data_IF_388170385272
#
_entry.id   IF_388170385272
#
_cell.length_a   1.000
_cell.length_b   1.000
_cell.length_c   1.000
_cell.angle_alpha   90.00
_cell.angle_beta   90.00
_cell.angle_gamma   90.00
#
_symmetry.space_group_name_H-M   'P 1'
#
loop_
_entity.id
_entity.type
_entity.pdbx_description
1 polymer ?
2 polymer ?
3 non-polymer ?
4 water ?
#
# COMPACT_ATOMS: atom_id res chain seq x y z
N UNK A 2 15.65 -0.35 25.13
CA UNK A 2 15.84 0.10 23.74
C UNK A 2 14.64 0.93 23.26
N UNK A 3 14.79 2.25 23.18
CA UNK A 3 13.69 3.05 22.65
C UNK A 3 13.36 2.55 21.25
N UNK A 4 12.08 2.59 20.89
CA UNK A 4 11.78 2.53 19.46
C UNK A 4 12.39 3.78 18.83
N UNK A 5 12.87 3.64 17.62
CA UNK A 5 13.53 4.75 16.95
C UNK A 5 13.27 4.65 15.46
N UNK A 6 13.05 5.80 14.85
CA UNK A 6 13.04 5.90 13.40
C UNK A 6 14.45 6.31 12.96
N UNK A 7 15.02 5.54 12.06
CA UNK A 7 16.28 5.92 11.46
C UNK A 7 16.21 5.54 9.99
N UNK A 8 17.23 5.90 9.23
CA UNK A 8 17.29 5.49 7.84
C UNK A 8 17.96 4.13 7.77
N UNK A 9 17.23 3.16 7.26
CA UNK A 9 17.74 1.82 7.12
C UNK A 9 18.68 1.73 5.93
N UNK A 10 19.47 0.68 5.89
CA UNK A 10 20.23 0.35 4.68
C UNK A 10 19.63 -0.93 4.11
N UNK A 11 19.98 -1.25 2.86
CA UNK A 11 19.46 -2.49 2.23
C UNK A 11 20.62 -3.39 1.86
N UNK A 12 20.34 -4.70 1.82
CA UNK A 12 21.31 -5.68 1.40
C UNK A 12 20.61 -6.63 0.44
N UNK A 13 21.36 -7.14 -0.53
CA UNK A 13 20.83 -8.06 -1.53
C UNK A 13 22.00 -8.86 -2.10
N UNK A 14 21.68 -9.92 -2.84
CA UNK A 14 22.67 -10.68 -3.59
C UNK A 14 22.54 -10.42 -5.08
N UNK A 15 22.25 -9.18 -5.44
CA UNK A 15 22.18 -8.80 -6.84
C UNK A 15 23.52 -9.09 -7.52
N UNK A 16 23.46 -9.21 -8.84
CA UNK A 16 24.62 -9.49 -9.68
C UNK A 16 24.92 -8.26 -10.53
N UNK A 17 26.19 -7.89 -10.60
CA UNK A 17 26.57 -6.62 -11.20
C UNK A 17 26.66 -6.67 -12.71
N UNK A 18 26.67 -7.87 -13.31
CA UNK A 18 26.72 -8.05 -14.76
C UNK A 18 25.34 -8.25 -15.38
N UNK A 19 24.27 -8.11 -14.60
CA UNK A 19 22.92 -8.47 -15.01
C UNK A 19 22.10 -7.22 -15.27
N UNK A 20 21.30 -7.28 -16.33
CA UNK A 20 20.64 -6.11 -16.89
C UNK A 20 19.27 -5.80 -16.30
N UNK A 21 18.72 -6.66 -15.45
CA UNK A 21 17.33 -6.50 -15.03
C UNK A 21 17.23 -5.43 -13.94
N UNK A 22 16.08 -4.75 -13.91
CA UNK A 22 15.96 -3.51 -13.13
C UNK A 22 16.34 -3.71 -11.66
N UNK A 23 15.85 -4.78 -11.01
CA UNK A 23 16.07 -4.94 -9.58
C UNK A 23 17.55 -5.19 -9.28
N UNK A 24 18.23 -5.95 -10.12
CA UNK A 24 19.67 -6.17 -9.93
C UNK A 24 20.43 -4.86 -10.11
N UNK A 25 20.12 -4.10 -11.15
CA UNK A 25 20.83 -2.83 -11.36
C UNK A 25 20.58 -1.90 -10.17
N UNK A 26 19.34 -1.82 -9.69
CA UNK A 26 19.06 -0.93 -8.57
C UNK A 26 19.81 -1.37 -7.31
N UNK A 27 19.76 -2.67 -7.01
CA UNK A 27 20.38 -3.16 -5.78
C UNK A 27 21.90 -3.07 -5.84
N UNK A 28 22.49 -3.19 -7.04
CA UNK A 28 23.95 -3.13 -7.17
C UNK A 28 24.50 -1.78 -6.74
N UNK A 29 23.75 -0.68 -6.94
CA UNK A 29 24.21 0.62 -6.48
C UNK A 29 23.64 1.00 -5.11
N UNK A 30 22.46 0.51 -4.76
CA UNK A 30 21.81 0.92 -3.53
C UNK A 30 22.20 0.06 -2.34
N UNK A 31 22.52 -1.21 -2.55
CA UNK A 31 22.55 -2.16 -1.45
C UNK A 31 23.96 -2.69 -1.27
N UNK A 32 24.19 -3.31 -0.11
CA UNK A 32 25.48 -3.93 0.20
C UNK A 32 25.28 -5.44 0.07
N UNK A 33 26.35 -6.23 0.08
CA UNK A 33 26.16 -7.68 0.05
C UNK A 33 25.50 -8.20 1.31
N UNK A 34 24.81 -9.33 1.16
CA UNK A 34 24.15 -9.94 2.31
C UNK A 34 25.17 -10.73 3.11
N UNK A 35 24.92 -10.81 4.42
CA UNK A 35 25.51 -11.84 5.28
C UNK A 35 24.85 -13.17 4.96
N UNK A 36 25.56 -14.13 4.39
CA UNK A 36 24.89 -15.37 3.95
C UNK A 36 24.35 -16.23 5.10
N UNK A 37 24.78 -15.97 6.35
CA UNK A 37 24.53 -16.89 7.46
C UNK A 37 24.58 -16.12 8.78
N UNK A 38 23.77 -15.07 8.94
CA UNK A 38 23.84 -14.27 10.17
C UNK A 38 23.32 -15.03 11.36
N UNK A 39 23.72 -14.55 12.54
CA UNK A 39 23.22 -15.08 13.80
C UNK A 39 21.99 -14.30 14.24
N UNK A 40 21.12 -14.98 14.96
CA UNK A 40 19.90 -14.40 15.48
C UNK A 40 19.88 -14.71 16.97
N UNK A 41 19.74 -13.69 17.80
CA UNK A 41 19.68 -13.86 19.26
C UNK A 41 18.23 -13.92 19.71
N UNK A 42 17.82 -15.06 20.24
CA UNK A 42 16.46 -15.19 20.77
C UNK A 42 16.45 -14.65 22.19
N UNK A 43 15.52 -13.75 22.47
CA UNK A 43 15.46 -13.09 23.77
C UNK A 43 14.53 -13.87 24.67
N UNK A 44 15.13 -14.48 25.71
CA UNK A 44 14.42 -15.16 26.78
C UNK A 44 13.56 -14.20 27.59
N UNK A 45 12.28 -14.55 27.79
CA UNK A 45 11.44 -13.97 28.84
C UNK A 45 11.03 -12.53 28.54
N UNK A 46 11.24 -12.07 27.31
CA UNK A 46 11.07 -10.65 26.95
C UNK A 46 9.74 -10.46 26.22
N UNK A 47 9.04 -9.38 26.55
CA UNK A 47 7.83 -8.99 25.83
C UNK A 47 7.95 -7.55 25.36
N UNK A 48 7.48 -7.30 24.14
CA UNK A 48 7.60 -6.00 23.47
C UNK A 48 6.33 -5.73 22.68
N UNK A 49 5.94 -4.45 22.62
CA UNK A 49 4.75 -4.05 21.88
C UNK A 49 5.11 -3.66 20.44
N UNK A 50 4.37 -4.20 19.48
CA UNK A 50 4.51 -3.86 18.08
C UNK A 50 3.27 -3.12 17.60
N UNK A 51 3.42 -2.36 16.51
CA UNK A 51 2.27 -1.76 15.82
C UNK A 51 2.59 -1.74 14.32
N UNK A 52 2.21 -2.80 13.63
CA UNK A 52 2.53 -2.90 12.21
C UNK A 52 1.95 -1.73 11.39
N UNK A 53 0.94 -1.04 11.89
CA UNK A 53 0.26 0.02 11.14
C UNK A 53 0.91 1.39 11.32
N UNK A 54 1.89 1.48 12.24
CA UNK A 54 2.63 2.69 12.56
C UNK A 54 4.09 2.23 12.68
N UNK A 55 4.69 1.94 11.52
CA UNK A 55 6.01 1.32 11.45
C UNK A 55 6.81 2.05 10.38
N UNK A 56 7.76 2.89 10.81
CA UNK A 56 8.48 3.71 9.85
C UNK A 56 9.28 2.87 8.84
N UNK A 57 9.53 1.60 9.14
CA UNK A 57 10.14 0.71 8.14
C UNK A 57 9.31 0.64 6.87
N UNK A 58 7.96 0.66 6.97
CA UNK A 58 7.10 0.58 5.80
C UNK A 58 7.27 1.82 4.94
N UNK A 59 7.34 3.01 5.56
CA UNK A 59 7.53 4.23 4.78
C UNK A 59 8.86 4.19 4.03
N UNK A 60 9.90 3.66 4.70
CA UNK A 60 11.22 3.60 4.06
C UNK A 60 11.23 2.64 2.89
N UNK A 61 10.63 1.44 3.07
CA UNK A 61 10.60 0.51 1.96
C UNK A 61 9.84 1.08 0.79
N UNK A 62 8.73 1.74 1.04
CA UNK A 62 7.95 2.33 -0.03
C UNK A 62 8.78 3.31 -0.86
N UNK A 63 9.54 4.18 -0.19
CA UNK A 63 10.35 5.11 -0.95
C UNK A 63 11.39 4.39 -1.79
N UNK A 64 11.98 3.30 -1.24
CA UNK A 64 13.01 2.57 -1.94
C UNK A 64 12.43 1.90 -3.18
N UNK A 65 11.23 1.34 -3.06
CA UNK A 65 10.64 0.62 -4.20
C UNK A 65 10.21 1.63 -5.29
N UNK A 66 9.72 2.80 -4.89
CA UNK A 66 9.46 3.89 -5.84
C UNK A 66 10.73 4.20 -6.60
N UNK A 67 11.85 4.34 -5.87
CA UNK A 67 13.11 4.65 -6.53
C UNK A 67 13.47 3.56 -7.53
N UNK A 68 13.33 2.29 -7.13
CA UNK A 68 13.64 1.19 -8.03
C UNK A 68 12.84 1.29 -9.33
N UNK A 69 11.52 1.43 -9.23
CA UNK A 69 10.69 1.50 -10.44
C UNK A 69 10.99 2.74 -11.27
N UNK A 70 11.16 3.89 -10.61
CA UNK A 70 11.50 5.13 -11.30
C UNK A 70 12.92 5.12 -11.87
N UNK A 71 13.80 4.22 -11.41
CA UNK A 71 15.10 4.07 -12.08
C UNK A 71 14.91 3.54 -13.49
N UNK A 72 14.37 2.31 -13.61
CA UNK A 72 14.13 1.71 -14.91
C UNK A 72 12.63 1.58 -15.21
N UNK A 92 13.45 -3.87 -19.99
CA UNK A 92 14.35 -5.04 -19.97
C UNK A 92 13.69 -6.07 -19.05
N UNK A 93 14.39 -7.18 -18.79
CA UNK A 93 13.87 -8.18 -17.86
C UNK A 93 13.51 -7.52 -16.53
N UNK A 94 12.42 -7.98 -15.93
CA UNK A 94 11.91 -7.38 -14.69
C UNK A 94 11.42 -8.52 -13.78
N UNK A 95 12.30 -8.98 -12.91
CA UNK A 95 11.99 -10.07 -11.98
C UNK A 95 12.42 -9.66 -10.58
N UNK A 96 11.49 -9.47 -9.65
CA UNK A 96 11.90 -9.00 -8.33
C UNK A 96 12.88 -9.96 -7.65
N UNK A 97 13.85 -9.37 -6.97
CA UNK A 97 14.82 -10.15 -6.20
C UNK A 97 14.62 -9.85 -4.72
N UNK A 98 15.06 -10.72 -3.82
CA UNK A 98 14.95 -10.45 -2.39
C UNK A 98 15.83 -9.27 -1.94
N UNK A 99 15.23 -8.37 -1.16
CA UNK A 99 15.91 -7.23 -0.57
C UNK A 99 15.74 -7.30 0.95
N UNK A 100 16.85 -7.19 1.69
CA UNK A 100 16.80 -7.14 3.14
C UNK A 100 16.90 -5.68 3.60
N UNK A 101 16.10 -5.29 4.60
CA UNK A 101 16.18 -3.95 5.20
C UNK A 101 16.87 -4.07 6.55
N UNK A 102 17.83 -3.19 6.83
CA UNK A 102 18.83 -3.45 7.87
C UNK A 102 19.03 -2.20 8.73
N UNK A 103 19.24 -2.43 10.00
CA UNK A 103 19.40 -1.40 11.02
C UNK A 103 20.85 -0.91 11.04
N UNK A 104 21.10 0.39 10.95
CA UNK A 104 22.48 0.88 10.97
C UNK A 104 23.08 0.87 12.38
N UNK A 105 24.35 1.27 12.43
CA UNK A 105 25.14 1.25 13.67
C UNK A 105 24.42 1.99 14.79
N UNK A 106 24.33 1.35 15.95
CA UNK A 106 23.55 1.89 17.05
C UNK A 106 22.12 1.43 17.12
N UNK A 107 21.67 0.61 16.18
CA UNK A 107 20.27 0.20 16.10
C UNK A 107 20.20 -1.30 15.85
N UNK A 108 19.00 -1.86 16.04
CA UNK A 108 18.77 -3.26 15.77
C UNK A 108 17.32 -3.37 15.35
N UNK A 109 16.98 -4.50 14.77
CA UNK A 109 15.60 -4.83 14.43
C UNK A 109 15.12 -5.90 15.39
N UNK A 110 13.98 -5.64 16.04
CA UNK A 110 13.30 -6.62 16.85
C UNK A 110 12.33 -7.40 15.98
N UNK A 111 12.37 -8.72 16.08
CA UNK A 111 11.53 -9.61 15.29
C UNK A 111 10.61 -10.37 16.23
N UNK A 112 9.31 -10.28 15.94
CA UNK A 112 8.30 -11.01 16.71
C UNK A 112 8.25 -12.45 16.22
N UNK A 113 8.43 -13.40 17.12
CA UNK A 113 8.45 -14.80 16.71
C UNK A 113 7.13 -15.52 16.98
N UNK A 114 6.17 -14.87 17.64
CA UNK A 114 4.84 -15.44 17.84
C UNK A 114 4.20 -15.82 16.50
N UNK A 115 3.81 -17.09 16.37
CA UNK A 115 3.42 -17.65 15.08
C UNK A 115 2.00 -17.29 14.65
N UNK A 116 1.18 -16.74 15.55
CA UNK A 116 -0.13 -16.15 15.22
C UNK A 116 -0.21 -14.79 15.89
N UNK A 117 0.59 -13.84 15.40
CA UNK A 117 0.66 -12.48 15.92
C UNK A 117 -0.20 -11.56 15.04
N UNK A 118 -1.05 -10.74 15.69
CA UNK A 118 -1.94 -9.87 14.92
C UNK A 118 -1.26 -8.57 14.49
N UNK A 119 0.01 -8.38 14.81
CA UNK A 119 0.75 -7.22 14.38
C UNK A 119 0.65 -6.01 15.29
N UNK A 120 -0.34 -5.96 16.19
CA UNK A 120 -0.49 -4.90 17.17
C UNK A 120 -0.48 -5.51 18.58
N UNK A 121 0.09 -4.79 19.53
CA UNK A 121 0.08 -5.23 20.90
C UNK A 121 1.25 -6.14 21.25
N UNK A 122 1.13 -6.84 22.37
CA UNK A 122 2.31 -7.53 22.94
C UNK A 122 2.70 -8.77 22.15
N UNK A 123 4.01 -9.04 22.13
CA UNK A 123 4.62 -10.21 21.51
C UNK A 123 5.58 -10.83 22.49
N UNK A 124 5.53 -12.15 22.64
CA UNK A 124 6.32 -12.78 23.69
C UNK A 124 7.70 -13.22 23.20
N UNK A 125 7.74 -14.11 22.22
CA UNK A 125 9.02 -14.63 21.76
C UNK A 125 9.60 -13.61 20.78
N UNK A 126 10.66 -12.92 21.21
CA UNK A 126 11.26 -11.82 20.45
C UNK A 126 12.73 -12.13 20.21
N UNK A 127 13.24 -11.72 19.07
CA UNK A 127 14.65 -11.89 18.79
C UNK A 127 15.17 -10.61 18.17
N UNK A 128 16.48 -10.41 18.30
CA UNK A 128 17.10 -9.23 17.74
C UNK A 128 17.96 -9.65 16.54
N UNK A 129 17.94 -8.83 15.49
CA UNK A 129 18.65 -9.10 14.25
C UNK A 129 19.09 -7.78 13.66
N UNK A 130 20.13 -7.82 12.82
CA UNK A 130 20.51 -6.64 12.09
C UNK A 130 19.59 -6.40 10.91
N UNK A 131 19.10 -7.46 10.26
CA UNK A 131 18.33 -7.29 9.01
C UNK A 131 17.04 -8.10 8.98
N UNK A 132 16.10 -7.65 8.15
CA UNK A 132 14.93 -8.47 7.87
C UNK A 132 15.31 -9.67 6.99
N UNK A 133 14.34 -10.57 6.83
CA UNK A 133 14.44 -11.56 5.78
C UNK A 133 14.41 -10.84 4.43
N UNK A 134 14.72 -11.59 3.38
CA UNK A 134 14.82 -11.03 2.06
C UNK A 134 13.41 -10.93 1.52
N UNK A 135 12.97 -9.72 1.24
CA UNK A 135 11.58 -9.45 0.81
C UNK A 135 11.61 -9.21 -0.70
N UNK A 136 10.78 -9.95 -1.44
CA UNK A 136 10.59 -9.57 -2.84
C UNK A 136 9.60 -8.42 -2.94
N UNK A 137 9.96 -7.33 -3.51
CA UNK A 137 9.05 -6.16 -3.50
C UNK A 137 8.03 -6.22 -4.62
N UNK A 138 7.11 -7.18 -4.53
CA UNK A 138 6.17 -7.41 -5.62
C UNK A 138 5.05 -6.37 -5.61
N UNK A 139 4.84 -5.72 -6.73
CA UNK A 139 3.81 -4.70 -6.89
C UNK A 139 2.60 -5.39 -7.51
N UNK A 140 1.48 -5.44 -6.80
CA UNK A 140 0.26 -6.07 -7.26
C UNK A 140 -0.92 -5.47 -6.52
N UNK A 141 -2.10 -5.70 -7.06
CA UNK A 141 -3.35 -5.38 -6.38
C UNK A 141 -4.16 -6.65 -6.16
N UNK A 142 -5.00 -6.61 -5.12
CA UNK A 142 -5.95 -7.65 -4.74
C UNK A 142 -5.28 -8.89 -4.13
N UNK A 143 -4.40 -9.55 -4.88
CA UNK A 143 -3.73 -10.75 -4.42
C UNK A 143 -2.26 -10.40 -4.19
N UNK A 144 -1.72 -10.87 -3.06
CA UNK A 144 -0.30 -10.71 -2.73
C UNK A 144 0.43 -11.94 -3.25
N UNK A 145 1.47 -11.68 -4.05
CA UNK A 145 2.16 -12.72 -4.81
C UNK A 145 3.59 -12.91 -4.31
N UNK A 146 3.98 -14.16 -4.19
CA UNK A 146 5.38 -14.54 -3.94
C UNK A 146 5.88 -14.03 -2.60
N UNK A 147 5.00 -13.88 -1.62
CA UNK A 147 5.34 -13.38 -0.30
C UNK A 147 5.56 -14.49 0.69
N UNK A 148 5.53 -14.14 1.98
CA UNK A 148 5.82 -15.07 3.06
C UNK A 148 4.54 -15.71 3.53
N UNK A 149 4.57 -17.03 3.71
CA UNK A 149 3.38 -17.72 4.20
C UNK A 149 3.38 -17.68 5.71
N UNK A 150 2.18 -17.68 6.29
CA UNK A 150 2.06 -17.86 7.74
C UNK A 150 2.56 -19.24 8.12
N UNK A 151 3.19 -19.32 9.30
CA UNK A 151 3.87 -20.53 9.74
C UNK A 151 2.88 -21.58 10.23
N UNK A 152 1.69 -21.18 10.67
CA UNK A 152 0.77 -22.11 11.32
C UNK A 152 -0.61 -22.17 10.69
N UNK A 153 -1.52 -21.29 11.10
CA UNK A 153 -2.84 -21.13 10.47
C UNK A 153 -2.89 -19.82 9.70
N UNK A 154 -3.90 -19.71 8.83
CA UNK A 154 -4.17 -18.43 8.18
C UNK A 154 -4.27 -17.36 9.25
N UNK A 155 -3.74 -16.16 8.95
CA UNK A 155 -3.82 -15.02 9.84
C UNK A 155 -4.45 -13.87 9.08
N UNK A 156 -5.41 -13.18 9.70
CA UNK A 156 -5.92 -11.92 9.15
C UNK A 156 -5.58 -10.79 10.10
N UNK A 157 -5.26 -9.63 9.54
CA UNK A 157 -4.76 -8.48 10.30
C UNK A 157 -5.46 -7.23 9.82
N UNK A 158 -5.91 -6.40 10.77
CA UNK A 158 -6.47 -5.09 10.43
C UNK A 158 -6.12 -4.10 11.52
N UNK A 159 -6.08 -2.82 11.14
CA UNK A 159 -5.81 -1.76 12.11
C UNK A 159 -6.95 -1.61 13.12
N UNK A 160 -8.19 -1.65 12.65
CA UNK A 160 -9.35 -1.84 13.52
C UNK A 160 -10.41 -2.59 12.70
N UNK A 161 -10.80 -3.78 13.16
CA UNK A 161 -11.73 -4.59 12.38
C UNK A 161 -13.13 -3.98 12.34
N UNK A 162 -13.52 -3.27 13.39
CA UNK A 162 -14.86 -2.69 13.42
C UNK A 162 -14.98 -1.45 12.54
N UNK A 163 -13.87 -0.90 12.04
CA UNK A 163 -13.88 0.19 11.06
C UNK A 163 -13.79 -0.41 9.66
N UNK A 164 -14.88 -0.34 8.88
CA UNK A 164 -14.83 -0.99 7.58
C UNK A 164 -13.92 -0.26 6.60
N UNK A 165 -13.55 0.99 6.89
CA UNK A 165 -12.59 1.71 6.05
C UNK A 165 -11.18 1.14 6.13
N UNK A 166 -10.86 0.42 7.20
CA UNK A 166 -9.53 -0.17 7.32
C UNK A 166 -9.47 -1.49 6.58
N UNK A 167 -8.49 -1.62 5.69
CA UNK A 167 -8.33 -2.85 4.92
C UNK A 167 -7.86 -4.02 5.80
N UNK A 168 -8.19 -5.21 5.36
CA UNK A 168 -7.80 -6.46 6.01
C UNK A 168 -6.70 -7.09 5.17
N UNK A 169 -5.59 -7.42 5.80
CA UNK A 169 -4.50 -8.13 5.12
C UNK A 169 -4.61 -9.58 5.53
N UNK A 170 -4.83 -10.47 4.57
CA UNK A 170 -4.88 -11.93 4.81
C UNK A 170 -3.53 -12.55 4.48
N UNK A 171 -3.00 -13.39 5.38
CA UNK A 171 -1.80 -14.17 5.14
C UNK A 171 -2.18 -15.64 5.13
N UNK A 172 -1.99 -16.30 3.98
CA UNK A 172 -2.27 -17.71 3.84
C UNK A 172 -1.12 -18.55 4.42
N UNK A 173 -1.44 -19.79 4.77
CA UNK A 173 -0.44 -20.76 5.24
C UNK A 173 -0.08 -21.78 4.16
N UNK A 174 -0.72 -21.72 3.00
CA UNK A 174 -0.42 -22.62 1.89
C UNK A 174 -0.51 -21.79 0.62
N UNK A 175 0.50 -21.87 -0.25
CA UNK A 175 0.45 -21.07 -1.48
C UNK A 175 -0.64 -21.58 -2.43
N UNK A 176 -1.23 -20.68 -3.21
CA UNK A 176 -2.12 -21.07 -4.31
C UNK A 176 -1.42 -20.60 -5.59
N UNK A 177 -1.10 -21.56 -6.46
CA UNK A 177 -0.42 -21.22 -7.71
C UNK A 177 -1.37 -20.50 -8.66
N UNK A 178 -0.86 -19.46 -9.32
CA UNK A 178 -1.56 -18.75 -10.37
C UNK A 178 -0.67 -18.68 -11.61
N UNK A 179 -1.12 -19.31 -12.68
CA UNK A 179 -0.35 -19.38 -13.93
C UNK A 179 -1.04 -18.56 -15.01
N UNK A 180 -0.29 -17.64 -15.63
CA UNK A 180 -0.84 -16.67 -16.57
C UNK A 180 -0.10 -16.72 -17.90
N UNK A 181 -0.85 -16.48 -18.97
CA UNK A 181 -0.35 -16.59 -20.33
C UNK A 181 -0.99 -15.52 -21.21
N UNK A 182 -0.42 -15.31 -22.39
CA UNK A 182 -0.96 -14.38 -23.38
C UNK A 182 -1.09 -15.10 -24.72
N UNK A 183 -2.12 -14.73 -25.50
CA UNK A 183 -2.42 -15.43 -26.76
C UNK A 183 -1.64 -14.82 -27.94
N UNK A 195 -3.14 -8.82 -26.88
CA UNK A 195 -3.73 -8.06 -25.78
C UNK A 195 -4.58 -8.90 -24.84
N UNK A 196 -5.16 -10.00 -25.33
CA UNK A 196 -5.93 -10.89 -24.47
C UNK A 196 -5.02 -11.93 -23.84
N UNK A 197 -5.47 -12.47 -22.71
CA UNK A 197 -4.62 -13.26 -21.83
C UNK A 197 -5.51 -13.86 -20.76
N UNK A 198 -4.93 -14.75 -19.96
CA UNK A 198 -5.68 -15.36 -18.87
C UNK A 198 -4.72 -15.90 -17.81
N UNK A 199 -5.30 -16.15 -16.64
CA UNK A 199 -4.62 -16.75 -15.50
C UNK A 199 -5.46 -17.92 -15.00
N UNK A 200 -4.80 -19.04 -14.71
CA UNK A 200 -5.45 -20.24 -14.23
C UNK A 200 -5.12 -20.49 -12.76
N UNK A 201 -6.14 -20.80 -11.98
CA UNK A 201 -6.00 -21.19 -10.57
C UNK A 201 -6.70 -22.51 -10.36
N UNK A 202 -6.14 -23.39 -9.53
CA UNK A 202 -6.83 -24.62 -9.18
C UNK A 202 -8.14 -24.31 -8.43
N UNK A 203 -9.27 -24.86 -8.91
CA UNK A 203 -10.53 -24.56 -8.22
C UNK A 203 -10.55 -25.17 -6.83
N UNK A 204 -10.05 -26.38 -6.71
CA UNK A 204 -10.00 -27.06 -5.40
C UNK A 204 -9.19 -26.24 -4.40
N UNK A 205 -7.98 -25.84 -4.77
CA UNK A 205 -7.14 -25.11 -3.82
C UNK A 205 -7.77 -23.78 -3.44
N UNK A 206 -8.43 -23.11 -4.39
CA UNK A 206 -8.98 -21.80 -4.11
C UNK A 206 -10.18 -21.91 -3.17
N UNK A 207 -11.06 -22.91 -3.40
CA UNK A 207 -12.17 -23.08 -2.49
C UNK A 207 -11.69 -23.45 -1.09
N UNK A 208 -10.66 -24.30 -1.00
CA UNK A 208 -10.00 -24.57 0.28
C UNK A 208 -9.52 -23.28 0.93
N UNK A 209 -8.91 -22.38 0.15
CA UNK A 209 -8.40 -21.14 0.72
C UNK A 209 -9.55 -20.26 1.23
N UNK A 210 -10.60 -20.11 0.45
CA UNK A 210 -11.73 -19.31 0.93
C UNK A 210 -12.32 -19.90 2.22
N UNK A 211 -12.41 -21.24 2.33
CA UNK A 211 -13.00 -21.80 3.55
C UNK A 211 -12.18 -21.38 4.78
N UNK A 212 -10.85 -21.43 4.67
CA UNK A 212 -10.05 -21.11 5.85
C UNK A 212 -10.13 -19.64 6.19
N UNK A 213 -10.23 -18.79 5.17
CA UNK A 213 -10.40 -17.36 5.39
C UNK A 213 -11.75 -17.07 6.08
N UNK A 214 -12.80 -17.76 5.67
CA UNK A 214 -14.12 -17.60 6.31
C UNK A 214 -14.06 -17.91 7.80
N UNK A 215 -13.40 -19.01 8.17
CA UNK A 215 -13.27 -19.37 9.59
C UNK A 215 -12.59 -18.26 10.37
N UNK A 216 -11.55 -17.65 9.80
CA UNK A 216 -10.84 -16.58 10.50
C UNK A 216 -11.65 -15.30 10.53
N UNK A 217 -12.40 -14.98 9.47
CA UNK A 217 -13.22 -13.77 9.51
C UNK A 217 -14.35 -13.88 10.55
N UNK A 218 -14.94 -15.07 10.69
CA UNK A 218 -16.00 -15.22 11.69
C UNK A 218 -15.49 -14.97 13.11
N UNK A 219 -14.27 -15.38 13.41
CA UNK A 219 -13.74 -15.14 14.76
C UNK A 219 -13.80 -13.66 15.11
N UNK A 220 -13.62 -12.79 14.11
CA UNK A 220 -13.49 -11.35 14.30
C UNK A 220 -14.82 -10.59 14.22
N UNK A 221 -15.85 -11.16 13.57
CA UNK A 221 -17.10 -10.45 13.33
C UNK A 221 -18.28 -11.16 13.96
N UNK A 222 -18.17 -11.45 15.27
CA UNK A 222 -19.27 -11.95 16.10
C UNK A 222 -19.97 -13.14 15.44
N UNK A 223 -19.19 -13.96 14.73
CA UNK A 223 -19.68 -15.20 14.11
C UNK A 223 -20.88 -14.95 13.21
N UNK A 224 -20.85 -13.84 12.47
CA UNK A 224 -21.84 -13.56 11.43
C UNK A 224 -21.53 -14.40 10.19
N UNK A 225 -22.53 -14.52 9.31
CA UNK A 225 -22.27 -15.19 8.04
C UNK A 225 -21.36 -14.36 7.17
N UNK A 226 -20.43 -15.05 6.48
CA UNK A 226 -19.42 -14.37 5.65
C UNK A 226 -19.82 -14.53 4.19
N UNK A 227 -19.76 -13.42 3.46
CA UNK A 227 -19.96 -13.40 2.02
C UNK A 227 -18.77 -12.73 1.35
N UNK A 228 -18.43 -13.22 0.15
CA UNK A 228 -17.50 -12.48 -0.70
C UNK A 228 -18.23 -11.96 -1.93
N UNK A 229 -17.67 -10.89 -2.49
CA UNK A 229 -18.25 -10.27 -3.67
C UNK A 229 -17.14 -9.64 -4.45
N UNK A 230 -17.35 -9.35 -5.73
CA UNK A 230 -16.27 -8.76 -6.51
C UNK A 230 -16.00 -7.31 -6.09
N UNK A 231 -14.82 -6.86 -6.47
CA UNK A 231 -14.45 -5.47 -6.25
C UNK A 231 -15.55 -4.51 -6.71
N UNK A 232 -15.73 -3.42 -5.95
CA UNK A 232 -16.89 -2.55 -6.21
C UNK A 232 -16.54 -1.16 -6.75
N UNK A 233 -15.27 -0.77 -6.75
CA UNK A 233 -14.91 0.50 -7.30
C UNK A 233 -13.49 0.86 -6.91
N UNK A 234 -13.11 2.07 -7.28
CA UNK A 234 -11.76 2.55 -7.09
C UNK A 234 -11.04 2.70 -8.41
N UNK A 235 -9.73 2.94 -8.30
CA UNK A 235 -8.94 3.09 -9.49
C UNK A 235 -9.08 1.83 -10.36
N UNK A 236 -8.98 1.97 -11.68
CA UNK A 236 -9.20 0.81 -12.57
C UNK A 236 -8.27 -0.33 -12.30
N UNK A 237 -7.03 -0.07 -11.92
CA UNK A 237 -6.13 -1.13 -11.60
C UNK A 237 -6.40 -1.78 -10.26
N UNK A 238 -7.24 -1.24 -9.37
CA UNK A 238 -7.53 -2.01 -8.17
C UNK A 238 -8.79 -2.86 -8.31
N UNK A 239 -9.63 -2.56 -9.27
CA UNK A 239 -10.87 -3.37 -9.46
C UNK A 239 -10.54 -4.69 -10.14
N UNK A 240 -9.36 -4.79 -10.75
CA UNK A 240 -8.75 -5.95 -11.37
C UNK A 240 -7.60 -6.42 -10.48
N UNK A 241 -7.24 -7.72 -10.56
CA UNK A 241 -5.92 -8.18 -10.07
C UNK A 241 -4.88 -7.73 -11.08
N UNK A 242 -4.01 -6.82 -10.69
CA UNK A 242 -3.03 -6.21 -11.58
C UNK A 242 -1.64 -6.50 -11.04
N UNK A 243 -0.73 -6.79 -11.95
CA UNK A 243 0.62 -7.16 -11.55
C UNK A 243 1.48 -7.04 -12.80
N UNK A 244 2.77 -7.16 -12.59
CA UNK A 244 3.77 -7.06 -13.63
C UNK A 244 4.38 -8.44 -13.80
N UNK A 245 4.34 -8.94 -15.02
CA UNK A 245 4.91 -10.24 -15.36
C UNK A 245 5.98 -10.01 -16.43
N UNK A 246 7.24 -10.17 -16.03
CA UNK A 246 8.43 -9.81 -16.82
C UNK A 246 8.11 -8.89 -17.99
N UNK A 247 7.92 -7.60 -17.69
CA UNK A 247 7.76 -6.55 -18.66
C UNK A 247 6.32 -6.13 -18.92
N UNK A 248 5.39 -7.06 -18.85
CA UNK A 248 4.03 -6.86 -19.31
C UNK A 248 3.11 -6.62 -18.13
N UNK A 249 2.24 -5.61 -18.24
CA UNK A 249 1.29 -5.36 -17.17
C UNK A 249 0.01 -6.13 -17.47
N UNK A 250 -0.41 -6.98 -16.53
CA UNK A 250 -1.60 -7.81 -16.62
C UNK A 250 -2.69 -7.23 -15.73
N UNK A 251 -3.93 -7.27 -16.23
CA UNK A 251 -5.10 -6.78 -15.52
C UNK A 251 -6.17 -7.88 -15.60
N UNK A 252 -6.37 -8.62 -14.51
CA UNK A 252 -7.18 -9.83 -14.52
C UNK A 252 -8.51 -9.64 -13.78
N UNK A 253 -9.59 -10.09 -14.39
CA UNK A 253 -10.89 -9.95 -13.76
C UNK A 253 -11.09 -11.06 -12.72
N UNK A 254 -11.31 -10.66 -11.46
CA UNK A 254 -11.39 -11.65 -10.40
C UNK A 254 -12.82 -11.96 -9.93
N UNK A 255 -13.84 -11.60 -10.70
CA UNK A 255 -15.21 -11.97 -10.36
C UNK A 255 -15.31 -13.47 -10.01
N UNK A 256 -14.71 -14.33 -10.84
CA UNK A 256 -14.90 -15.77 -10.62
C UNK A 256 -14.25 -16.24 -9.30
N UNK A 257 -13.35 -15.46 -8.72
CA UNK A 257 -12.72 -15.79 -7.44
C UNK A 257 -13.55 -15.37 -6.24
N UNK A 258 -14.40 -14.37 -6.36
CA UNK A 258 -15.08 -13.78 -5.22
C UNK A 258 -16.59 -13.73 -5.44
N UNK A 259 -17.18 -14.83 -5.83
CA UNK A 259 -18.59 -14.80 -6.15
C UNK A 259 -19.25 -16.09 -5.71
N UNK A 279 -12.54 -27.68 -12.96
CA UNK A 279 -11.18 -28.07 -12.64
C UNK A 279 -10.24 -26.87 -12.32
N UNK A 280 -10.04 -25.99 -13.27
CA UNK A 280 -9.34 -24.76 -12.99
C UNK A 280 -10.36 -23.63 -13.07
N UNK A 281 -10.01 -22.52 -12.44
CA UNK A 281 -10.68 -21.24 -12.62
C UNK A 281 -9.83 -20.45 -13.58
N UNK A 282 -10.43 -19.99 -14.67
CA UNK A 282 -9.71 -19.23 -15.67
C UNK A 282 -10.18 -17.77 -15.58
N UNK A 283 -9.27 -16.90 -15.25
CA UNK A 283 -9.61 -15.48 -15.17
C UNK A 283 -9.26 -14.80 -16.49
N UNK A 284 -10.15 -14.04 -17.10
CA UNK A 284 -9.76 -13.30 -18.32
C UNK A 284 -8.94 -12.08 -17.89
N UNK A 285 -7.92 -11.78 -18.71
CA UNK A 285 -7.00 -10.68 -18.44
C UNK A 285 -6.79 -9.88 -19.72
N UNK A 286 -6.46 -8.60 -19.53
CA UNK A 286 -5.97 -7.76 -20.59
C UNK A 286 -4.52 -7.38 -20.31
N UNK A 287 -3.73 -7.25 -21.38
CA UNK A 287 -2.35 -6.78 -21.32
C UNK A 287 -2.28 -5.35 -21.79
N UNK A 288 -1.65 -4.49 -20.99
CA UNK A 288 -1.35 -3.13 -21.42
C UNK A 288 0.10 -2.82 -21.03
N UNK A 310 4.36 -15.24 -23.62
CA UNK A 310 4.95 -14.98 -22.30
C UNK A 310 4.11 -15.62 -21.19
N UNK A 311 4.75 -16.48 -20.39
CA UNK A 311 4.12 -17.18 -19.28
C UNK A 311 4.59 -16.61 -17.94
N UNK A 312 3.69 -16.66 -16.95
CA UNK A 312 4.02 -16.28 -15.59
C UNK A 312 3.37 -17.25 -14.62
N UNK A 313 4.14 -17.71 -13.65
CA UNK A 313 3.61 -18.50 -12.55
C UNK A 313 4.06 -17.86 -11.24
N UNK A 314 3.10 -17.56 -10.38
CA UNK A 314 3.37 -16.98 -9.08
C UNK A 314 2.63 -17.77 -8.02
N UNK A 315 3.02 -17.55 -6.77
CA UNK A 315 2.32 -18.09 -5.63
C UNK A 315 1.48 -16.99 -4.99
N UNK A 316 0.17 -17.21 -4.94
CA UNK A 316 -0.68 -16.36 -4.12
C UNK A 316 -0.42 -16.71 -2.66
N UNK A 317 0.03 -15.72 -1.89
CA UNK A 317 0.41 -15.98 -0.48
C UNK A 317 -0.44 -15.11 0.46
N UNK A 318 -1.24 -14.22 -0.08
CA UNK A 318 -2.09 -13.28 0.68
C UNK A 318 -3.12 -12.59 -0.16
N UNK A 319 -3.98 -11.84 0.52
CA UNK A 319 -5.07 -11.10 -0.09
C UNK A 319 -5.26 -9.80 0.68
N UNK A 320 -5.71 -8.78 -0.04
CA UNK A 320 -6.13 -7.50 0.54
C UNK A 320 -7.65 -7.50 0.39
N UNK A 321 -8.37 -7.40 1.51
CA UNK A 321 -9.84 -7.35 1.50
C UNK A 321 -10.39 -6.08 2.13
N UNK A 322 -11.58 -5.67 1.66
CA UNK A 322 -12.32 -4.58 2.26
C UNK A 322 -13.73 -5.06 2.59
N UNK A 323 -14.22 -4.69 3.77
CA UNK A 323 -15.57 -5.04 4.21
C UNK A 323 -16.58 -3.96 3.84
N UNK A 324 -17.75 -4.39 3.35
CA UNK A 324 -18.82 -3.44 3.06
C UNK A 324 -19.36 -2.77 4.33
N UNK A 325 -19.66 -1.49 4.23
CA UNK A 325 -20.34 -0.79 5.31
C UNK A 325 -21.83 -1.03 5.25
N UNK A 326 -22.54 -0.61 6.31
CA UNK A 326 -23.98 -0.63 6.28
C UNK A 326 -24.58 -1.11 7.58
N UNK A 327 -25.84 -1.56 7.49
CA UNK A 327 -26.60 -1.94 8.66
C UNK A 327 -26.14 -3.31 9.18
N UNK A 328 -26.41 -3.54 10.48
CA UNK A 328 -26.01 -4.77 11.16
C UNK A 328 -26.92 -5.91 10.72
N UNK A 329 -26.82 -6.28 9.45
CA UNK A 329 -27.50 -7.45 8.91
C UNK A 329 -27.01 -8.70 9.63
N UNK A 330 -27.44 -9.86 9.17
CA UNK A 330 -26.89 -11.11 9.69
C UNK A 330 -25.57 -11.48 9.02
N UNK A 331 -25.10 -10.68 8.04
CA UNK A 331 -23.95 -11.06 7.24
C UNK A 331 -23.01 -9.87 7.06
N UNK A 332 -21.75 -10.22 6.81
CA UNK A 332 -20.71 -9.28 6.43
C UNK A 332 -20.14 -9.69 5.08
N UNK A 333 -19.97 -8.72 4.20
CA UNK A 333 -19.46 -8.97 2.86
C UNK A 333 -18.11 -8.34 2.66
N UNK A 334 -17.21 -9.10 2.02
CA UNK A 334 -15.83 -8.71 1.80
C UNK A 334 -15.51 -8.77 0.32
N UNK A 335 -14.72 -7.81 -0.12
CA UNK A 335 -14.37 -7.59 -1.51
C UNK A 335 -12.86 -7.43 -1.63
N UNK A 336 -12.27 -7.94 -2.73
CA UNK A 336 -10.83 -7.67 -2.98
C UNK A 336 -10.57 -6.18 -3.14
N UNK A 337 -9.47 -5.71 -2.63
CA UNK A 337 -9.06 -4.30 -2.73
C UNK A 337 -7.58 -4.11 -2.85
N UNK A 338 -7.11 -3.03 -2.28
CA UNK A 338 -5.70 -2.75 -2.37
C UNK A 338 -5.47 -1.41 -3.03
N UNK A 339 -4.28 -1.20 -3.59
CA UNK A 339 -3.92 0.03 -4.25
C UNK A 339 -2.97 0.89 -3.44
N UNK A 340 -3.01 0.76 -2.11
CA UNK A 340 -2.02 1.39 -1.23
C UNK A 340 -0.92 0.37 -1.12
N UNK A 341 0.13 0.53 -1.96
CA UNK A 341 1.20 -0.45 -1.95
C UNK A 341 1.80 -0.60 -0.56
N UNK A 342 1.52 0.35 0.35
CA UNK A 342 2.12 0.24 1.68
C UNK A 342 1.55 -0.95 2.43
N UNK A 343 0.33 -1.37 2.09
CA UNK A 343 -0.23 -2.60 2.63
C UNK A 343 0.55 -3.83 2.16
N UNK A 344 0.96 -3.86 0.88
CA UNK A 344 1.86 -4.91 0.42
C UNK A 344 3.13 -4.98 1.27
N UNK A 345 3.69 -3.84 1.64
CA UNK A 345 4.92 -3.91 2.42
C UNK A 345 4.64 -4.33 3.87
N UNK A 346 3.53 -3.83 4.42
CA UNK A 346 3.08 -4.26 5.75
C UNK A 346 2.94 -5.78 5.83
N UNK A 347 2.44 -6.40 4.76
CA UNK A 347 2.18 -7.83 4.82
C UNK A 347 3.46 -8.63 5.08
N UNK A 348 4.64 -8.04 4.78
CA UNK A 348 5.93 -8.67 5.04
C UNK A 348 6.66 -8.12 6.25
N UNK A 349 6.41 -6.86 6.60
CA UNK A 349 7.17 -6.18 7.64
C UNK A 349 6.48 -6.17 9.00
N UNK A 350 5.32 -6.81 9.10
CA UNK A 350 4.49 -6.70 10.31
C UNK A 350 5.23 -7.22 11.54
N UNK A 351 6.17 -8.11 11.38
CA UNK A 351 6.80 -8.76 12.51
C UNK A 351 8.05 -8.04 12.98
N UNK A 352 8.32 -6.86 12.43
CA UNK A 352 9.61 -6.19 12.68
C UNK A 352 9.39 -4.78 13.21
N UNK A 353 10.41 -4.29 13.91
CA UNK A 353 10.38 -2.95 14.50
C UNK A 353 11.81 -2.55 14.78
N UNK A 354 12.13 -1.28 14.55
CA UNK A 354 13.52 -0.79 14.74
C UNK A 354 13.64 -0.20 16.13
N UNK A 355 14.74 -0.52 16.81
CA UNK A 355 15.01 0.03 18.14
C UNK A 355 16.44 0.54 18.19
N UNK A 356 16.67 1.52 19.05
CA UNK A 356 18.00 2.01 19.34
C UNK A 356 18.54 1.14 20.47
N UNK A 357 19.71 0.55 20.25
CA UNK A 357 20.34 -0.33 21.22
C UNK A 357 21.18 0.48 22.18
N UNK A 358 22.00 1.39 21.66
CA UNK A 358 22.70 2.36 22.50
C UNK A 358 21.73 3.02 23.50
N UNK B 2 8.98 15.61 6.81
CA UNK B 2 7.56 15.42 6.93
C UNK B 2 7.00 14.82 5.64
N UNK B 3 7.81 14.82 4.59
CA UNK B 3 7.42 14.33 3.27
C UNK B 3 6.53 15.33 2.53
N UNK B 4 5.40 15.74 3.14
CA UNK B 4 4.50 16.71 2.51
C UNK B 4 4.24 17.85 3.49
N UNK B 5 4.36 19.10 3.02
CA UNK B 5 4.11 20.24 3.89
C UNK B 5 3.27 21.27 3.18
N UNK B 6 2.06 21.51 3.68
CA UNK B 6 1.16 22.51 3.12
C UNK B 6 1.43 23.87 3.73
N UNK B 7 1.09 24.91 2.98
CA UNK B 7 1.09 26.26 3.47
C UNK B 7 0.02 27.06 2.70
N UNK B 8 -0.23 28.27 3.16
CA UNK B 8 -1.14 29.21 2.50
C UNK B 8 -2.49 29.40 3.13
N UNK B 9 -2.78 28.69 4.20
CA UNK B 9 -4.03 28.86 4.91
C UNK B 9 -4.16 30.23 5.56
N UNK B 10 -5.41 30.59 5.82
CA UNK B 10 -5.67 31.93 6.36
C UNK B 10 -7.15 32.11 6.65
N UNK B 11 -7.44 33.28 7.18
CA UNK B 11 -8.80 33.76 7.34
C UNK B 11 -9.10 34.68 6.18
N UNK B 12 -10.22 34.44 5.52
CA UNK B 12 -10.61 35.21 4.36
C UNK B 12 -12.09 35.52 4.45
N UNK B 13 -12.48 36.57 3.72
CA UNK B 13 -13.87 36.99 3.61
C UNK B 13 -14.46 36.30 2.39
N UNK B 14 -15.74 35.91 2.50
CA UNK B 14 -16.37 35.19 1.40
C UNK B 14 -16.24 36.03 0.13
N UNK B 15 -16.05 35.35 -1.00
CA UNK B 15 -15.73 36.01 -2.23
C UNK B 15 -14.25 36.28 -2.47
N UNK B 16 -13.41 36.10 -1.45
CA UNK B 16 -11.98 36.27 -1.62
C UNK B 16 -11.32 35.02 -2.19
N UNK B 17 -9.98 35.04 -2.15
CA UNK B 17 -9.15 34.03 -2.79
C UNK B 17 -7.98 33.70 -1.88
N UNK B 18 -7.55 32.44 -1.93
CA UNK B 18 -6.35 31.97 -1.25
C UNK B 18 -5.62 31.07 -2.23
N UNK B 19 -4.31 30.94 -2.05
CA UNK B 19 -3.54 29.97 -2.83
C UNK B 19 -2.80 29.07 -1.87
N UNK B 20 -3.10 27.77 -1.91
CA UNK B 20 -2.42 26.79 -1.07
C UNK B 20 -1.26 26.21 -1.84
N UNK B 21 -0.20 25.86 -1.11
CA UNK B 21 0.99 25.26 -1.71
C UNK B 21 1.37 24.05 -0.92
N UNK B 22 1.97 23.08 -1.60
CA UNK B 22 2.43 21.85 -0.97
C UNK B 22 3.78 21.51 -1.58
N UNK B 23 4.81 21.33 -0.75
CA UNK B 23 6.09 20.86 -1.23
C UNK B 23 6.24 19.42 -0.83
N UNK B 24 6.60 18.58 -1.79
CA UNK B 24 6.68 17.15 -1.63
C UNK B 24 8.16 16.86 -1.47
N UNK B 25 8.58 16.58 -0.23
CA UNK B 25 9.97 16.21 0.01
C UNK B 25 10.23 14.72 -0.23
N UNK B 26 9.18 13.91 -0.20
CA UNK B 26 9.29 12.48 -0.45
C UNK B 26 9.52 12.19 -1.93
N UNK B 27 9.75 10.91 -2.21
CA UNK B 27 10.09 10.45 -3.55
C UNK B 27 8.87 10.52 -4.42
N UNK B 28 9.03 11.08 -5.60
CA UNK B 28 8.00 11.26 -6.59
C UNK B 28 8.30 10.34 -7.78
N UNK B 29 7.33 10.19 -8.68
CA UNK B 29 7.59 9.38 -9.86
C UNK B 29 6.59 9.76 -10.94
N UNK B 30 6.87 9.29 -12.15
CA UNK B 30 5.95 9.54 -13.25
C UNK B 30 4.62 8.79 -13.10
N UNK B 31 4.47 7.92 -12.12
CA UNK B 31 3.11 7.37 -11.96
C UNK B 31 2.39 7.89 -10.72
N UNK B 32 2.87 8.97 -10.14
CA UNK B 32 2.16 9.55 -9.03
C UNK B 32 0.94 10.37 -9.42
N UNK B 33 -0.03 10.36 -8.50
CA UNK B 33 -1.05 11.40 -8.42
C UNK B 33 -0.79 12.25 -7.18
N UNK B 34 -1.02 13.54 -7.30
CA UNK B 34 -1.08 14.42 -6.14
C UNK B 34 -2.46 15.04 -6.02
N UNK B 35 -2.93 15.21 -4.81
CA UNK B 35 -4.23 15.81 -4.62
C UNK B 35 -4.37 16.61 -3.35
N UNK B 36 -5.53 17.20 -3.26
CA UNK B 36 -6.00 17.99 -2.14
C UNK B 36 -7.31 17.41 -1.68
N UNK B 37 -7.41 17.28 -0.37
CA UNK B 37 -8.57 16.82 0.38
C UNK B 37 -8.84 17.86 1.45
N UNK B 38 -10.05 17.84 1.99
CA UNK B 38 -10.31 18.82 3.06
C UNK B 38 -11.30 18.22 4.05
N UNK B 39 -11.29 18.77 5.24
CA UNK B 39 -12.17 18.30 6.30
C UNK B 39 -12.73 19.51 7.02
N UNK B 40 -14.02 19.73 6.79
CA UNK B 40 -14.73 20.81 7.45
C UNK B 40 -15.09 20.41 8.87
N UNK B 41 -15.13 21.36 9.79
CA UNK B 41 -15.29 20.99 11.19
C UNK B 41 -16.55 20.16 11.39
N UNK B 42 -16.39 19.03 12.08
CA UNK B 42 -17.45 18.09 12.34
C UNK B 42 -17.64 17.02 11.28
N UNK B 43 -17.38 17.34 10.01
CA UNK B 43 -17.66 16.48 8.88
C UNK B 43 -16.46 15.59 8.56
N UNK B 44 -16.68 14.64 7.66
CA UNK B 44 -15.63 13.71 7.27
C UNK B 44 -14.77 14.31 6.16
N UNK B 45 -13.57 13.75 6.00
CA UNK B 45 -12.65 14.19 4.96
C UNK B 45 -13.23 13.93 3.58
N UNK B 46 -13.06 14.88 2.68
CA UNK B 46 -13.58 14.72 1.34
C UNK B 46 -12.56 15.16 0.30
N UNK B 47 -12.66 14.54 -0.88
CA UNK B 47 -11.82 14.88 -2.02
C UNK B 47 -12.16 16.28 -2.55
N UNK B 48 -11.14 17.03 -2.92
CA UNK B 48 -11.29 18.35 -3.56
C UNK B 48 -10.79 18.35 -5.00
N UNK B 49 -9.52 17.96 -5.20
CA UNK B 49 -8.93 18.05 -6.53
C UNK B 49 -7.68 17.17 -6.59
N UNK B 50 -7.36 16.70 -7.79
CA UNK B 50 -6.16 15.92 -8.01
C UNK B 50 -5.57 16.16 -9.38
N UNK B 51 -4.26 15.89 -9.50
CA UNK B 51 -3.51 16.01 -10.75
C UNK B 51 -2.55 14.85 -10.93
N UNK B 52 -2.47 14.32 -12.17
CA UNK B 52 -1.46 13.32 -12.47
C UNK B 52 -0.09 14.03 -12.59
N UNK B 53 0.93 13.43 -11.95
CA UNK B 53 2.22 14.10 -11.85
C UNK B 53 2.94 14.21 -13.18
N UNK B 54 2.78 13.21 -14.03
CA UNK B 54 3.44 13.20 -15.34
C UNK B 54 2.58 13.85 -16.39
N UNK B 55 1.31 13.44 -16.49
CA UNK B 55 0.43 13.91 -17.54
C UNK B 55 -0.29 15.21 -17.31
N UNK B 56 -0.55 15.60 -16.05
CA UNK B 56 -1.26 16.84 -15.81
C UNK B 56 -2.76 16.79 -15.98
N UNK B 57 -3.35 15.61 -16.21
CA UNK B 57 -4.80 15.47 -16.15
C UNK B 57 -5.32 15.79 -14.76
N UNK B 58 -6.44 16.53 -14.73
CA UNK B 58 -6.98 16.98 -13.46
C UNK B 58 -8.42 16.50 -13.27
N UNK B 59 -8.86 16.56 -12.01
CA UNK B 59 -10.23 16.21 -11.61
C UNK B 59 -10.60 17.01 -10.38
N UNK B 60 -11.86 17.42 -10.32
CA UNK B 60 -12.35 18.25 -9.22
C UNK B 60 -13.66 17.72 -8.66
N UNK B 61 -13.87 17.89 -7.34
CA UNK B 61 -15.20 17.66 -6.79
C UNK B 61 -16.16 18.69 -7.37
N UNK B 62 -17.43 18.28 -7.57
CA UNK B 62 -18.38 19.15 -8.25
C UNK B 62 -18.56 20.50 -7.57
N UNK B 63 -18.43 20.59 -6.24
CA UNK B 63 -18.76 21.84 -5.57
C UNK B 63 -17.68 22.91 -5.71
N UNK B 64 -16.52 22.57 -6.24
CA UNK B 64 -15.48 23.56 -6.49
C UNK B 64 -15.27 23.84 -7.97
N UNK B 65 -15.96 23.14 -8.87
CA UNK B 65 -15.69 23.37 -10.27
C UNK B 65 -15.91 24.83 -10.65
N UNK B 66 -15.00 25.33 -11.49
CA UNK B 66 -15.05 26.70 -11.93
C UNK B 66 -14.49 27.69 -10.95
N UNK B 67 -14.24 27.26 -9.71
CA UNK B 67 -13.72 28.15 -8.69
C UNK B 67 -12.30 27.78 -8.24
N UNK B 68 -11.97 26.50 -8.18
CA UNK B 68 -10.65 26.04 -7.73
C UNK B 68 -9.87 25.57 -8.93
N UNK B 69 -8.55 25.68 -8.84
CA UNK B 69 -7.67 25.17 -9.90
C UNK B 69 -6.47 24.50 -9.23
N UNK B 70 -6.14 23.28 -9.67
CA UNK B 70 -5.00 22.53 -9.15
C UNK B 70 -3.93 22.58 -10.23
N UNK B 71 -2.70 22.90 -9.84
CA UNK B 71 -1.57 22.93 -10.76
C UNK B 71 -0.36 22.38 -10.03
N UNK B 72 0.72 22.21 -10.76
CA UNK B 72 1.93 21.63 -10.18
C UNK B 72 3.15 22.26 -10.81
N UNK B 73 4.30 22.08 -10.15
CA UNK B 73 5.61 22.43 -10.72
C UNK B 73 6.57 21.28 -10.39
N UNK B 74 6.86 20.42 -11.38
CA UNK B 74 7.62 19.20 -11.09
C UNK B 74 9.04 19.49 -10.65
N UNK B 75 9.65 20.56 -11.17
CA UNK B 75 11.03 20.85 -10.82
C UNK B 75 11.18 21.35 -9.38
N UNK B 76 10.11 21.90 -8.80
CA UNK B 76 10.08 22.31 -7.40
C UNK B 76 9.43 21.28 -6.47
N UNK B 77 9.05 20.11 -6.97
CA UNK B 77 8.29 19.10 -6.22
C UNK B 77 7.09 19.76 -5.51
N UNK B 78 6.34 20.58 -6.25
CA UNK B 78 5.28 21.42 -5.69
C UNK B 78 3.93 21.20 -6.33
N UNK B 79 2.88 21.27 -5.51
CA UNK B 79 1.51 21.26 -6.02
C UNK B 79 0.74 22.40 -5.38
N UNK B 80 -0.17 22.99 -6.14
CA UNK B 80 -0.83 24.22 -5.77
C UNK B 80 -2.34 24.07 -5.89
N UNK B 81 -3.07 24.75 -5.02
CA UNK B 81 -4.53 24.83 -5.15
C UNK B 81 -4.91 26.30 -5.10
N UNK B 82 -5.28 26.87 -6.24
CA UNK B 82 -5.80 28.24 -6.31
C UNK B 82 -7.27 28.16 -5.96
N UNK B 83 -7.68 28.90 -4.93
CA UNK B 83 -9.09 28.89 -4.48
C UNK B 83 -9.68 30.30 -4.65
N UNK B 84 -10.61 30.44 -5.61
CA UNK B 84 -11.27 31.71 -5.91
C UNK B 84 -12.75 31.65 -5.51
N UNK B 85 -13.35 32.83 -5.40
CA UNK B 85 -14.78 32.93 -5.08
C UNK B 85 -15.11 32.09 -3.87
N UNK B 86 -14.35 32.29 -2.77
CA UNK B 86 -14.50 31.40 -1.63
C UNK B 86 -15.86 31.58 -0.97
N UNK B 87 -16.37 30.48 -0.45
CA UNK B 87 -17.67 30.36 0.17
C UNK B 87 -17.48 29.86 1.59
N UNK B 88 -18.36 30.24 2.52
CA UNK B 88 -18.28 29.68 3.87
C UNK B 88 -18.19 28.17 3.91
N UNK B 89 -18.87 27.46 3.00
CA UNK B 89 -18.78 26.00 2.94
C UNK B 89 -17.37 25.51 2.57
N UNK B 90 -16.48 26.39 2.10
CA UNK B 90 -15.09 25.99 1.89
C UNK B 90 -14.24 25.98 3.16
N UNK B 91 -14.76 26.45 4.28
CA UNK B 91 -14.00 26.45 5.55
C UNK B 91 -13.62 25.01 5.91
N UNK B 92 -12.32 24.78 6.16
CA UNK B 92 -11.87 23.44 6.47
C UNK B 92 -10.36 23.42 6.64
N UNK B 93 -9.87 22.32 7.18
CA UNK B 93 -8.47 21.94 7.07
C UNK B 93 -8.24 21.36 5.68
N UNK B 94 -7.24 21.87 4.96
CA UNK B 94 -6.87 21.36 3.64
C UNK B 94 -5.58 20.55 3.70
N UNK B 95 -5.64 19.34 3.14
CA UNK B 95 -4.55 18.40 3.17
C UNK B 95 -4.07 18.14 1.77
N UNK B 96 -2.78 18.16 1.58
CA UNK B 96 -2.14 17.68 0.36
C UNK B 96 -1.83 16.19 0.57
N UNK B 97 -1.86 15.45 -0.52
CA UNK B 97 -1.67 14.00 -0.47
C UNK B 97 -1.04 13.49 -1.76
N UNK B 98 -0.36 12.35 -1.65
CA UNK B 98 0.32 11.69 -2.77
C UNK B 98 -0.15 10.24 -2.84
N UNK B 99 -0.16 9.72 -4.04
CA UNK B 99 -0.46 8.31 -4.27
C UNK B 99 0.43 7.79 -5.40
N UNK B 100 1.19 6.75 -5.13
CA UNK B 100 1.95 6.07 -6.17
C UNK B 100 1.07 5.04 -6.86
N UNK B 101 0.98 5.09 -8.17
CA UNK B 101 0.09 4.20 -8.95
C UNK B 101 0.88 3.55 -10.06
N UNK B 102 1.84 2.65 -9.71
CA UNK B 102 2.75 2.07 -10.72
C UNK B 102 2.06 1.25 -11.81
N UNK B 103 0.88 0.69 -11.50
CA UNK B 103 0.18 -0.21 -12.40
C UNK B 103 -0.91 0.52 -13.20
N UNK B 104 -1.02 1.83 -13.05
CA UNK B 104 -2.03 2.58 -13.77
C UNK B 104 -1.87 2.39 -15.28
N UNK B 105 -2.99 2.52 -15.97
CA UNK B 105 -3.00 2.50 -17.43
C UNK B 105 -3.78 3.70 -17.97
N UNK B 106 -4.10 4.65 -17.09
CA UNK B 106 -4.79 5.87 -17.49
C UNK B 106 -4.20 7.06 -16.75
N UNK B 107 -4.23 8.23 -17.40
CA UNK B 107 -3.68 9.42 -16.74
C UNK B 107 -4.70 10.09 -15.83
N UNK B 108 -5.93 9.62 -15.82
CA UNK B 108 -6.92 10.27 -14.97
C UNK B 108 -6.54 10.05 -13.50
N UNK B 109 -6.47 11.09 -12.68
CA UNK B 109 -6.02 10.91 -11.29
C UNK B 109 -7.09 10.39 -10.36
N UNK B 110 -6.61 9.76 -9.29
CA UNK B 110 -7.44 9.06 -8.33
C UNK B 110 -8.18 10.09 -7.47
N UNK B 111 -9.36 9.72 -7.02
CA UNK B 111 -10.00 10.57 -6.03
C UNK B 111 -10.10 9.92 -4.64
N UNK B 112 -9.31 8.88 -4.37
CA UNK B 112 -9.41 8.24 -3.05
C UNK B 112 -8.18 7.40 -2.73
N UNK B 113 -8.02 7.10 -1.44
CA UNK B 113 -7.05 6.10 -0.97
C UNK B 113 -5.59 6.49 -1.26
N UNK B 114 -5.23 7.72 -0.89
CA UNK B 114 -3.87 8.25 -1.10
C UNK B 114 -2.86 7.79 -0.01
N UNK B 115 -1.58 7.52 -0.45
CA UNK B 115 -0.55 6.89 0.39
C UNK B 115 -0.22 7.72 1.65
N UNK B 116 -0.10 9.01 1.50
CA UNK B 116 0.30 9.83 2.63
C UNK B 116 -0.17 11.24 2.44
N UNK B 117 -0.16 11.96 3.57
CA UNK B 117 -0.89 13.20 3.79
C UNK B 117 0.03 14.15 4.52
N UNK B 118 -0.21 15.44 4.33
CA UNK B 118 0.44 16.47 5.13
C UNK B 118 -0.26 16.70 6.45
N UNK B 119 0.29 17.60 7.25
CA UNK B 119 -0.37 18.03 8.49
C UNK B 119 -1.58 18.92 8.24
N UNK B 120 -1.71 19.47 7.06
CA UNK B 120 -2.86 20.32 6.79
C UNK B 120 -2.59 21.78 6.97
N UNK B 121 -3.36 22.59 6.26
CA UNK B 121 -3.34 24.05 6.40
C UNK B 121 -4.79 24.50 6.61
N UNK B 122 -4.98 25.40 7.59
CA UNK B 122 -6.32 25.75 8.06
C UNK B 122 -6.89 26.96 7.30
N UNK B 123 -8.14 26.81 6.85
CA UNK B 123 -8.81 27.84 6.03
C UNK B 123 -10.15 28.19 6.68
N UNK B 124 -10.32 29.48 7.02
CA UNK B 124 -11.61 29.94 7.51
C UNK B 124 -12.15 31.01 6.58
N UNK B 125 -13.39 30.83 6.14
CA UNK B 125 -14.07 31.80 5.23
C UNK B 125 -15.27 32.35 5.97
N UNK B 126 -15.22 33.64 6.28
CA UNK B 126 -16.23 34.32 7.07
C UNK B 126 -17.26 35.05 6.19
N UNK B 127 -18.36 35.45 6.84
CA UNK B 127 -19.49 36.15 6.22
C UNK B 127 -20.22 35.21 5.30
#
# INVERSE_FOLDING_TARGET
VWKEANTTLFCASDAKAYDTEAHNVWATHACVPTDPNPQEVVLENVTENFNMWKNHMVEQMHEDIISLWDQSLKPCVKLTGGSVITQACPKISFEPIPIHFCAPAGFAILKCNDKKFNGTGPCTNVSTVQCTHGIRPVVSTQLLLNGSLAEEEVVIRSENFTNNVKNIIVQLNESVQINCTRHNNGGSGSGGDIRQAHCNISREKWQNTLKQIVKKLREQFKNKTIAFAPSSGGDPEIVMHSFNCNGEFFYCNTTKLFTSTWNSTWNSTWNNTEGSNSTVITLPCRIRQIINMWQEVGKAMYAPPIQGQIKCSSNITGLLLTRDGGVDTTKETFRPGGGNMKDNWRSELYKYKVVRIE
AVQLQESGGGLVQAGGSLRLSCTVSARTSSSHDMGWFRQAPGKEREFVAAISWSGGTTNYVDSVKGRFDISKDNAKNAVYLQMNSLKPEDTAVYYCAAKWRPLRYSDNPSNSDYNYWGQGTQVTVSS
#
